data_IF_226563161043
#
_entry.id   IF_226563161043
#
_cell.length_a   1.000
_cell.length_b   1.000
_cell.length_c   1.000
_cell.angle_alpha   90.00
_cell.angle_beta   90.00
_cell.angle_gamma   90.00
#
_symmetry.space_group_name_H-M   'P 1'
#
loop_
_entity.id
_entity.type
_entity.pdbx_description
1 polymer ?
#
# COMPACT_ATOMS: atom_id res chain seq x y z
N UNK A 1 -2.02 -12.67 -9.07
CA UNK A 1 -3.24 -11.74 -9.38
C UNK A 1 -4.22 -12.50 -10.81
N UNK A 2 -4.15 -13.90 -10.37
CA UNK A 2 -4.41 -15.60 -11.52
C UNK A 2 -5.87 -15.60 -11.48
N UNK A 3 -6.82 -15.04 -10.54
CA UNK A 3 -7.65 -15.27 -10.27
C UNK A 3 -8.84 -14.38 -9.74
N UNK A 4 -8.47 -13.11 -9.05
CA UNK A 4 -9.04 -11.63 -9.07
C UNK A 4 -9.15 -11.33 -10.05
N UNK A 5 -8.43 -11.37 -10.88
CA UNK A 5 -8.16 -10.06 -12.33
C UNK A 5 -9.22 -10.08 -13.47
N UNK A 6 -9.93 -11.43 -13.42
CA UNK A 6 -11.43 -11.52 -14.28
C UNK A 6 -12.74 -11.27 -13.33
N UNK A 7 -12.47 -10.44 -12.64
CA UNK A 7 -14.07 -10.04 -11.73
C UNK A 7 -13.90 -8.89 -11.37
N UNK A 8 -12.32 -8.12 -11.09
CA UNK A 8 -12.04 -6.40 -11.01
C UNK A 8 -11.23 -5.99 -11.50
N UNK A 9 -11.01 -4.97 -12.00
CA UNK A 9 -10.09 -4.06 -12.43
C UNK A 9 -9.15 -3.88 -11.26
N UNK A 10 -7.96 -3.34 -11.90
CA UNK A 10 -7.00 -3.26 -11.20
C UNK A 10 -7.28 -1.84 -10.56
N UNK A 11 -7.79 -1.16 -10.90
CA UNK A 11 -8.42 0.26 -10.26
C UNK A 11 -9.00 -0.31 -9.10
N UNK A 12 -10.35 -1.23 -9.19
CA UNK A 12 -10.79 -1.56 -8.16
C UNK A 12 -10.14 -2.14 -6.76
N UNK A 13 -9.25 -3.33 -7.48
CA UNK A 13 -8.48 -3.33 -6.49
C UNK A 13 -7.72 -2.64 -5.69
N UNK A 14 -7.06 -1.81 -6.53
CA UNK A 14 -6.44 -0.30 -5.41
C UNK A 14 -6.70 -0.18 -4.61
N UNK A 15 -8.57 0.49 -4.81
CA UNK A 15 -9.18 1.10 -4.04
C UNK A 15 -9.72 0.31 -3.08
N UNK A 16 -10.32 -0.80 -2.79
CA UNK A 16 -10.51 -1.97 -2.21
C UNK A 16 -8.89 -2.24 -1.53
N UNK A 17 -8.11 -2.16 -1.61
CA UNK A 17 -6.77 -2.79 -1.02
C UNK A 17 -6.56 -1.15 0.20
N UNK A 18 -6.70 -0.07 -0.64
CA UNK A 18 -6.25 0.74 0.17
C UNK A 18 -7.39 1.47 1.22
N UNK A 19 -9.19 0.62 1.05
CA UNK A 19 -9.90 0.64 2.15
C UNK A 19 -9.86 0.01 3.03
N UNK A 20 -9.47 -1.81 2.65
CA UNK A 20 -8.98 -2.60 4.05
C UNK A 20 -7.72 -2.27 4.45
N UNK A 21 -6.71 -1.65 4.01
CA UNK A 21 -5.50 -1.31 5.01
C UNK A 21 -5.52 0.40 5.89
N UNK A 22 -6.45 0.69 5.55
CA UNK A 22 -7.40 2.03 6.10
C UNK A 22 -7.62 1.20 7.82
N UNK A 23 -9.15 -0.07 7.66
CA UNK A 23 -9.68 -0.05 8.02
C UNK A 23 -8.81 -0.95 9.22
N UNK A 24 -7.95 -1.76 8.39
CA UNK A 24 -6.43 -2.64 9.39
C UNK A 24 -5.93 -1.52 10.31
N UNK A 25 -5.58 -0.48 9.82
CA UNK A 25 -4.54 0.39 10.64
C UNK A 25 -5.38 1.04 11.99
N UNK A 26 -6.77 1.68 11.29
CA UNK A 26 -7.78 1.40 12.78
C UNK A 26 -7.62 0.71 13.35
N UNK A 27 -8.13 -0.28 13.50
CA UNK A 27 -8.51 -1.50 14.37
C UNK A 27 -7.04 -1.85 15.01
N UNK A 28 -5.35 -1.31 14.17
CA UNK A 28 -4.32 -1.79 14.95
C UNK A 28 -3.86 -0.39 16.20
N UNK A 29 -4.55 0.31 15.99
CA UNK A 29 -4.84 1.74 17.08
C UNK A 29 -5.37 1.30 18.46
N UNK A 30 -6.13 -0.14 18.48
CA UNK A 30 -6.92 -0.63 19.38
C UNK A 30 -6.21 -1.80 20.36
N UNK A 31 -4.49 -1.34 21.21
CA UNK A 31 -4.13 -2.56 21.84
C UNK A 31 -4.79 -3.41 22.90
N UNK A 32 -5.70 -2.89 23.38
CA UNK A 32 -6.92 -3.39 24.54
C UNK A 32 -7.34 -4.95 24.21
N UNK A 33 -7.71 -5.31 22.96
CA UNK A 33 -7.83 -6.34 22.50
C UNK A 33 -6.57 -7.38 21.57
N UNK A 34 -5.98 -8.13 21.98
CA UNK A 34 -4.93 -9.20 21.03
C UNK A 34 -5.44 -9.45 20.02
N UNK A 35 -6.95 -9.71 19.52
CA UNK A 35 -7.39 -10.18 18.72
C UNK A 35 -7.83 -9.27 17.81
N UNK A 36 -8.23 -7.69 17.92
CA UNK A 36 -8.40 -7.05 17.21
C UNK A 36 -7.43 -6.58 17.12
N UNK A 37 -6.03 -6.38 17.99
CA UNK A 37 -4.92 -5.91 17.14
C UNK A 37 -4.55 -6.44 16.22
N UNK A 38 -4.22 -7.98 16.35
CA UNK A 38 -3.71 -8.97 15.40
C UNK A 38 -4.43 -9.17 13.90
N UNK A 39 -5.99 -8.49 14.19
CA UNK A 39 -6.65 -8.65 12.87
C UNK A 39 -6.34 -7.30 11.96
N UNK A 40 -5.86 -6.29 13.03
CA UNK A 40 -5.53 -4.90 12.51
C UNK A 40 -4.46 -5.66 11.73
N UNK A 41 -3.13 -6.17 12.10
CA UNK A 41 -1.93 -6.39 11.34
C UNK A 41 -2.55 -7.12 10.14
N UNK A 42 -3.24 -8.15 9.88
CA UNK A 42 -3.94 -8.78 8.98
C UNK A 42 -4.71 -8.28 7.65
N UNK A 43 -5.10 -7.40 8.19
CA UNK A 43 -6.23 -6.28 7.20
C UNK A 43 -4.73 -5.27 6.62
N UNK A 44 -4.12 -5.07 6.84
CA UNK A 44 -2.93 -3.85 6.51
C UNK A 44 -2.54 -4.97 5.89
N UNK A 45 -1.36 -5.97 5.97
CA UNK A 45 -1.33 -6.65 4.90
C UNK A 45 -1.95 -7.46 3.94
N UNK A 46 -2.58 -7.67 4.24
CA UNK A 46 -4.09 -7.94 2.79
C UNK A 46 -4.48 -7.05 2.21
N UNK A 47 -4.75 -5.86 2.68
CA UNK A 47 -5.04 -4.46 2.05
C UNK A 47 -4.04 -3.84 0.92
N UNK A 48 -2.67 -4.05 1.23
CA UNK A 48 -1.75 -3.90 0.63
C UNK A 48 -1.12 -4.90 -0.15
N UNK A 49 -1.28 -6.31 -0.56
CA UNK A 49 -1.16 -6.99 -1.25
C UNK A 49 -1.15 -7.07 -2.80
N UNK A 50 -2.37 -6.78 -3.12
CA UNK A 50 -3.30 -6.02 -4.35
C UNK A 50 -2.68 -4.85 -5.13
N UNK A 51 -2.02 -3.94 -4.44
CA UNK A 51 -2.02 -2.43 -5.00
C UNK A 51 -0.50 -2.21 -5.80
N UNK A 52 0.72 -2.93 -4.94
CA UNK A 52 1.81 -2.74 -5.80
C UNK A 52 1.89 -3.62 -7.68
N UNK A 53 0.87 -4.98 -7.65
CA UNK A 53 0.63 -5.46 -8.29
C UNK A 53 0.02 -4.63 -9.59
N UNK A 54 -1.08 -4.34 -9.22
CA UNK A 54 -2.19 -3.68 -9.79
C UNK A 54 -1.79 -2.03 -10.53
N UNK A 55 -1.09 -1.58 -9.74
CA UNK A 55 0.00 -0.37 -10.10
C UNK A 55 0.77 -0.84 -11.07
N UNK A 56 1.50 -1.40 -10.97
CA UNK A 56 2.24 -2.16 -11.90
C UNK A 56 1.52 -2.08 -13.74
N UNK A 57 0.25 -3.08 -13.26
CA UNK A 57 -0.21 -3.51 -14.39
C UNK A 57 -1.49 -2.06 -14.87
N UNK A 58 -1.49 -1.11 -14.28
CA UNK A 58 -2.21 0.02 -14.65
C UNK A 58 -0.90 1.30 -15.76
N UNK A 59 0.18 1.07 -14.92
CA UNK A 59 1.14 1.72 -15.66
C UNK A 59 1.68 0.97 -16.87
N UNK A 60 1.57 -0.13 -17.40
CA UNK A 60 1.64 -1.37 -18.33
C UNK A 60 0.49 -0.68 -19.47
N UNK A 61 -0.75 -0.87 -18.84
CA UNK A 61 -1.92 -0.03 -19.79
C UNK A 61 -2.32 1.40 -20.03
N UNK A 62 -1.53 2.45 -19.28
CA UNK A 62 -1.61 3.78 -19.36
C UNK A 62 0.25 4.22 -20.51
N UNK A 63 0.76 3.11 -20.54
CA UNK A 63 1.89 3.67 -21.29
C UNK A 63 2.15 2.80 -22.34
N UNK A 64 2.96 3.63 -23.66
CA UNK A 64 3.48 2.62 -24.41
C UNK A 64 4.22 1.71 -23.26
N UNK A 65 4.73 0.10 -24.38
CA UNK A 65 6.03 -0.38 -23.59
C UNK A 65 7.27 0.20 -22.97
N UNK A 66 7.69 0.70 -24.07
CA UNK A 66 8.97 1.45 -23.87
C UNK A 66 9.25 2.43 -22.75
N UNK A 67 8.45 3.39 -22.15
CA UNK A 67 7.80 4.03 -20.99
C UNK A 67 7.37 3.44 -19.92
N UNK A 68 6.65 2.56 -19.87
CA UNK A 68 6.02 1.13 -18.87
C UNK A 68 7.03 0.70 -18.45
N UNK A 69 8.50 0.32 -19.25
CA UNK A 69 9.56 -0.69 -19.06
C UNK A 69 9.99 0.82 -17.83
N UNK A 70 10.47 2.01 -18.37
CA UNK A 70 11.25 2.43 -17.45
C UNK A 70 10.45 2.80 -16.01
N UNK A 71 9.10 3.57 -16.09
CA UNK A 71 8.42 3.93 -15.06
C UNK A 71 8.39 2.47 -13.80
N UNK A 72 8.22 1.61 -14.37
CA UNK A 72 8.14 0.74 -13.79
C UNK A 72 9.68 0.03 -12.91
N UNK A 73 10.44 -0.05 -14.01
CA UNK A 73 11.87 -0.37 -13.12
C UNK A 73 12.28 0.99 -12.23
N UNK A 74 11.68 1.93 -12.40
CA UNK A 74 12.09 2.84 -11.43
C UNK A 74 11.01 3.09 -10.14
N UNK A 75 9.65 2.57 -10.33
CA UNK A 75 9.10 2.45 -9.24
C UNK A 75 9.56 1.22 -8.27
N UNK A 76 10.04 0.05 -8.76
CA UNK A 76 10.78 -1.10 -8.55
C UNK A 76 12.01 -0.87 -7.46
N UNK A 77 12.86 -0.24 -8.31
CA UNK A 77 13.98 0.57 -7.62
C UNK A 77 14.16 1.68 -6.33
N UNK A 78 12.87 2.45 -6.68
CA UNK A 78 12.75 3.30 -5.09
C UNK A 78 11.89 2.52 -3.95
N UNK A 79 11.13 1.39 -4.20
CA UNK A 79 10.92 0.38 -3.36
C UNK A 79 11.77 0.02 -2.51
N UNK A 80 12.90 -0.72 -3.38
CA UNK A 80 13.98 -1.27 -2.98
C UNK A 80 14.72 -0.45 -1.63
N UNK A 81 15.43 0.74 -2.52
CA UNK A 81 15.55 2.12 -1.58
C UNK A 81 14.96 2.51 -0.40
N UNK A 82 13.42 2.49 -0.43
CA UNK A 82 12.57 2.85 0.83
C UNK A 82 12.65 1.64 1.37
N UNK A 83 12.97 0.30 1.50
CA UNK A 83 12.73 -0.64 2.38
C UNK A 83 13.92 -0.62 3.09
N UNK A 84 15.27 -0.14 2.49
CA UNK A 84 16.71 -0.28 3.14
C UNK A 84 16.54 0.67 3.84
N UNK A 85 15.77 1.66 3.52
CA UNK A 85 15.83 2.76 4.42
C UNK A 85 14.59 3.11 5.76
N UNK A 86 13.27 2.81 5.58
CA UNK A 86 12.18 3.25 6.39
C UNK A 86 12.45 1.40 7.03
N UNK A 87 12.96 0.31 6.69
CA UNK A 87 12.84 -0.62 8.03
C UNK A 87 13.75 -0.39 8.83
N UNK A 88 14.93 0.38 8.88
CA UNK A 88 15.47 0.39 9.98
C UNK A 88 15.16 1.41 10.86
N UNK A 89 14.82 2.66 10.44
CA UNK A 89 14.13 4.22 10.84
C UNK A 89 13.04 3.34 11.74
N UNK A 90 11.95 2.94 10.98
CA UNK A 90 10.65 2.31 11.58
C UNK A 90 11.40 1.73 12.92
N UNK A 91 11.88 0.13 13.16
CA UNK A 91 12.39 -0.36 14.18
C UNK A 91 13.22 0.68 15.13
N UNK A 92 14.11 1.31 14.69
CA UNK A 92 14.56 2.22 15.59
C UNK A 92 13.55 3.19 16.31
N UNK A 93 12.37 3.96 15.58
CA UNK A 93 11.64 4.32 15.99
C UNK A 93 11.14 4.05 17.42
N UNK A 94 10.08 1.90 16.63
CA UNK A 94 9.39 1.71 17.80
C UNK A 94 10.01 1.38 19.00
N UNK A 95 11.14 1.29 18.81
CA UNK A 95 12.59 1.30 19.91
C UNK A 95 12.16 1.89 21.22
N UNK A 96 11.90 3.18 20.65
CA UNK A 96 12.14 4.43 21.45
C UNK A 96 10.47 4.90 21.72
N UNK A 97 9.16 5.10 20.75
CA UNK A 97 8.41 5.50 20.75
C UNK A 97 7.58 4.10 21.32
N UNK A 98 6.29 3.73 20.88
CA UNK A 98 4.85 3.02 21.06
C UNK A 98 4.82 2.07 19.54
N UNK A 99 4.42 1.07 19.23
CA UNK A 99 4.24 0.12 18.14
C UNK A 99 3.29 0.60 16.79
N UNK A 100 2.29 1.34 18.09
CA UNK A 100 1.09 1.81 16.93
C UNK A 100 1.46 3.43 16.23
N UNK A 101 2.50 3.66 16.10
CA UNK A 101 2.91 4.69 15.24
C UNK A 101 3.05 4.40 14.00
N UNK A 102 3.02 3.34 13.59
CA UNK A 102 3.00 2.12 12.21
C UNK A 102 1.77 2.55 11.51
N UNK A 103 0.69 2.27 12.73
CA UNK A 103 -0.96 2.97 11.93
C UNK A 103 -0.86 4.34 11.40
N UNK A 104 -0.48 5.00 12.54
CA UNK A 104 -0.66 6.66 11.74
C UNK A 104 0.35 6.87 10.82
N UNK A 105 1.72 6.15 10.54
CA UNK A 105 1.90 6.12 9.04
C UNK A 105 1.15 5.63 8.00
N UNK A 106 1.03 4.54 8.32
CA UNK A 106 0.41 3.56 6.93
C UNK A 106 -0.90 4.89 7.11
N UNK A 107 -1.96 4.89 7.79
CA UNK A 107 -2.81 5.71 7.65
C UNK A 107 -2.35 6.78 6.75
N UNK A 108 -1.72 7.51 6.70
CA UNK A 108 -0.99 8.71 6.19
C UNK A 108 -0.29 8.26 4.39
N UNK A 109 0.53 7.34 4.72
CA UNK A 109 1.04 7.02 3.40
C UNK A 109 -0.80 6.52 2.25
N UNK A 110 -1.38 5.81 3.22
CA UNK A 110 -2.53 4.87 2.46
C UNK A 110 -3.56 6.47 2.05
N UNK A 111 -3.63 7.61 2.48
CA UNK A 111 -4.36 8.70 2.33
C UNK A 111 -3.70 9.27 1.17
N UNK A 112 -2.16 9.58 1.25
CA UNK A 112 -1.58 10.31 0.15
C UNK A 112 -1.64 9.06 -0.88
N UNK A 113 -1.28 8.13 -0.94
CA UNK A 113 -1.21 6.68 -2.40
C UNK A 113 -2.93 7.29 -2.39
N UNK A 114 -4.36 7.02 -2.12
CA UNK A 114 -4.98 7.42 -2.25
C UNK A 114 -5.70 8.83 -3.31
N UNK A 115 -5.23 9.58 -2.62
CA UNK A 115 -4.60 11.21 -3.36
C UNK A 115 -4.06 11.07 -4.52
N UNK A 116 -2.92 10.78 -5.00
CA UNK A 116 -2.08 10.04 -5.88
C UNK A 116 -3.32 9.25 -6.75
N UNK A 117 -3.61 8.46 -6.84
CA UNK A 117 -4.27 7.55 -7.57
C UNK A 117 -5.76 7.77 -8.24
N UNK A 118 -6.27 8.93 -7.28
CA UNK A 118 -7.13 9.90 -7.54
C UNK A 118 -6.95 10.65 -8.27
N UNK A 119 -5.85 11.59 -8.51
CA UNK A 119 -5.09 12.93 -9.42
C UNK A 119 -4.88 11.51 -10.72
N UNK A 120 -4.13 10.86 -10.41
CA UNK A 120 -3.54 10.12 -11.28
C UNK A 120 -4.76 9.80 -12.49
N UNK A 121 -5.67 8.81 -12.04
CA UNK A 121 -6.81 8.61 -12.69
C UNK A 121 -8.11 9.86 -13.37
N UNK A 122 -7.59 11.05 -13.13
CA UNK A 122 -8.20 12.12 -13.49
C UNK A 122 -7.79 12.70 -14.85
N UNK A 123 -6.28 12.51 -14.91
CA UNK A 123 -5.40 12.63 -15.92
C UNK A 123 -5.04 12.01 -16.98
N UNK A 124 -6.04 10.49 -16.83
CA UNK A 124 -5.97 9.64 -18.36
C UNK A 124 -7.23 9.19 -18.01
#
# INVERSE_FOLDING_TARGET
MGFMADVFTNRQLVNLGIGISFIGSILFLVPSNPLIYGLGILLIGLGFAPIYPCLMHETSARYNSEQAKKIISQQVAISYLSLLVFVPILGWVATHTFLEIIAFITIGCVIALHAVVKKLNQLT
#
